data_IF_894235659030
#
_entry.id   IF_894235659030
#
_cell.length_a   1.000
_cell.length_b   1.000
_cell.length_c   1.000
_cell.angle_alpha   90.00
_cell.angle_beta   90.00
_cell.angle_gamma   90.00
#
_symmetry.space_group_name_H-M   'P 1'
#
loop_
_entity.id
_entity.type
_entity.pdbx_description
1 polymer ?
#
# COMPACT_ATOMS: atom_id res chain seq x y z
N UNK A 1 25.54 46.81 -22.45
CA UNK A 1 25.53 45.15 -22.89
C UNK A 1 24.02 45.17 -22.81
N UNK A 2 23.29 44.46 -23.72
CA UNK A 2 21.90 44.10 -23.38
C UNK A 2 22.24 42.56 -22.63
N UNK A 3 21.86 42.30 -21.36
CA UNK A 3 21.09 41.12 -20.44
C UNK A 3 20.52 40.99 -20.79
N UNK A 4 19.56 40.89 -21.56
CA UNK A 4 18.12 40.02 -21.99
C UNK A 4 18.28 39.12 -22.15
N UNK A 5 19.20 38.15 -22.91
CA UNK A 5 19.47 36.84 -23.09
C UNK A 5 20.14 36.11 -22.03
N UNK A 6 21.39 36.29 -20.80
CA UNK A 6 21.16 36.02 -19.83
C UNK A 6 20.19 35.78 -18.75
N UNK A 7 19.33 36.95 -18.51
CA UNK A 7 17.99 36.55 -17.69
C UNK A 7 16.85 35.52 -18.14
N UNK A 8 16.88 35.52 -20.00
CA UNK A 8 16.33 34.83 -20.07
C UNK A 8 16.66 32.96 -20.39
N UNK A 9 17.78 32.54 -20.42
CA UNK A 9 18.65 31.77 -19.82
C UNK A 9 18.45 31.28 -18.64
N UNK A 10 18.86 32.41 -17.28
CA UNK A 10 18.51 32.15 -16.09
C UNK A 10 17.06 31.71 -15.36
N UNK A 11 15.97 32.65 -16.39
CA UNK A 11 14.61 31.94 -15.64
C UNK A 11 14.11 30.50 -16.41
N UNK A 12 14.73 29.95 -17.52
CA UNK A 12 14.80 28.68 -18.36
C UNK A 12 15.56 28.12 -17.20
N UNK A 13 16.69 28.13 -17.27
CA UNK A 13 17.33 27.12 -15.94
C UNK A 13 16.63 26.99 -14.70
N UNK A 14 16.27 28.33 -14.14
CA UNK A 14 15.72 28.17 -12.81
C UNK A 14 14.07 27.37 -13.21
N UNK A 15 13.60 27.30 -14.30
CA UNK A 15 12.23 26.41 -14.50
C UNK A 15 12.17 24.93 -14.55
N UNK A 16 13.26 24.50 -15.41
CA UNK A 16 14.04 23.18 -15.53
C UNK A 16 14.39 22.97 -14.35
N UNK A 17 15.10 23.34 -13.47
CA UNK A 17 15.85 22.60 -12.23
C UNK A 17 14.28 22.43 -11.73
N UNK A 18 13.56 23.45 -11.09
CA UNK A 18 12.26 23.55 -10.16
C UNK A 18 11.23 22.63 -10.77
N UNK A 19 11.08 22.44 -12.26
CA UNK A 19 10.33 21.43 -12.62
C UNK A 19 10.91 19.92 -12.62
N UNK A 20 12.02 19.14 -12.64
CA UNK A 20 12.49 18.46 -13.06
C UNK A 20 12.81 17.87 -10.86
N UNK A 21 12.96 18.72 -9.98
CA UNK A 21 13.12 18.43 -8.45
C UNK A 21 11.84 18.42 -8.21
N UNK A 22 10.74 18.74 -8.56
CA UNK A 22 8.84 18.44 -7.91
C UNK A 22 8.14 17.83 -9.08
N UNK A 23 8.91 17.34 -10.52
CA UNK A 23 8.16 16.07 -11.15
C UNK A 23 7.83 14.65 -10.31
N UNK A 24 8.83 14.46 -9.33
CA UNK A 24 8.29 13.22 -8.92
C UNK A 24 7.33 13.12 -7.19
N UNK A 25 7.32 14.38 -7.05
CA UNK A 25 6.24 14.54 -5.97
C UNK A 25 4.92 14.56 -6.60
N UNK A 26 4.54 15.13 -8.08
CA UNK A 26 3.25 15.36 -8.67
C UNK A 26 3.34 13.79 -9.35
N UNK A 27 4.03 12.88 -9.46
CA UNK A 27 4.42 11.66 -9.85
C UNK A 27 3.43 11.00 -8.72
N UNK A 28 3.90 11.07 -7.76
CA UNK A 28 3.46 10.47 -6.62
C UNK A 28 2.22 10.21 -6.48
N UNK A 29 1.88 11.61 -6.38
CA UNK A 29 0.37 12.36 -6.26
C UNK A 29 -0.60 11.17 -6.72
N UNK A 30 0.01 11.18 -7.73
CA UNK A 30 -0.75 11.17 -9.05
C UNK A 30 -1.22 9.37 -8.85
N UNK A 31 -0.17 8.87 -8.51
CA UNK A 31 -0.17 7.01 -8.74
C UNK A 31 -1.23 6.84 -6.84
N UNK A 32 -0.73 7.68 -6.24
CA UNK A 32 -1.88 7.30 -5.03
C UNK A 32 -3.34 8.18 -5.20
N UNK A 33 -3.73 8.71 -5.89
CA UNK A 33 -5.05 8.91 -6.55
C UNK A 33 -5.52 7.85 -7.23
N UNK A 34 -4.66 7.14 -8.45
CA UNK A 34 -5.12 5.76 -9.27
C UNK A 34 -5.54 4.65 -8.30
N UNK A 35 -4.25 4.36 -7.64
CA UNK A 35 -4.50 3.44 -6.40
C UNK A 35 -5.56 2.81 -5.51
N UNK A 36 -6.10 4.42 -5.10
CA UNK A 36 -7.33 4.85 -4.41
C UNK A 36 -8.46 4.93 -5.05
N UNK A 37 -8.54 5.34 -6.34
CA UNK A 37 -9.93 5.10 -7.01
C UNK A 37 -9.86 3.53 -7.72
N UNK A 38 -8.81 2.82 -8.24
CA UNK A 38 -8.87 1.54 -8.36
C UNK A 38 -9.29 0.59 -7.05
N UNK A 39 -8.85 0.90 -6.03
CA UNK A 39 -9.76 0.04 -4.52
C UNK A 39 -11.03 0.29 -4.42
N UNK A 40 -11.19 1.55 -4.54
CA UNK A 40 -12.87 2.31 -4.81
C UNK A 40 -13.56 1.69 -5.91
N UNK A 41 -13.38 1.11 -6.63
CA UNK A 41 -14.16 0.51 -8.09
C UNK A 41 -14.29 -0.71 -7.45
N UNK A 42 -12.98 -1.81 -6.99
CA UNK A 42 -12.67 -3.07 -6.71
C UNK A 42 -13.92 -3.50 -5.81
N UNK A 43 -13.95 -2.68 -4.45
CA UNK A 43 -15.28 -2.40 -3.20
C UNK A 43 -16.26 -2.75 -4.07
N UNK A 44 -16.73 -1.19 -4.59
CA UNK A 44 -17.76 -1.20 -5.62
C UNK A 44 -18.72 -2.81 -6.10
N UNK A 45 -17.09 -3.08 -7.15
CA UNK A 45 -17.70 -4.41 -8.03
C UNK A 45 -17.77 -6.00 -7.03
N UNK A 46 -17.02 -5.84 -5.97
CA UNK A 46 -17.27 -7.01 -4.92
C UNK A 46 -17.94 -6.73 -3.95
N UNK A 47 -18.81 -5.57 -3.11
CA UNK A 47 -19.56 -5.64 -2.38
C UNK A 47 -18.46 -5.42 -1.34
N UNK A 48 -17.25 -5.38 -1.05
CA UNK A 48 -16.29 -5.60 -0.28
C UNK A 48 -15.55 -4.65 0.48
N UNK A 49 -14.98 -4.42 1.82
CA UNK A 49 -14.21 -3.15 2.20
C UNK A 49 -12.78 -4.26 1.73
N UNK A 50 -12.26 -3.47 0.59
CA UNK A 50 -10.61 -3.36 -0.27
C UNK A 50 -9.86 -3.60 1.47
N UNK A 51 -9.16 -3.68 1.68
CA UNK A 51 -7.79 -3.56 2.69
C UNK A 51 -6.25 -4.61 1.86
N UNK A 52 -5.05 -3.44 1.66
CA UNK A 52 -4.07 -3.80 1.58
C UNK A 52 -2.98 -3.58 2.40
N UNK A 53 -2.44 -5.32 2.34
CA UNK A 53 -1.31 -4.86 3.04
C UNK A 53 0.16 -5.60 2.07
N UNK A 54 0.94 -4.69 1.53
CA UNK A 54 1.79 -4.32 0.32
C UNK A 54 3.12 -4.32 0.94
N UNK A 55 4.12 -4.95 1.23
CA UNK A 55 5.56 -4.77 1.38
C UNK A 55 6.39 -5.01 -0.07
N UNK A 56 6.60 -4.05 -0.81
CA UNK A 56 7.13 -4.05 -1.99
C UNK A 56 8.93 -4.10 -1.30
N UNK A 57 9.38 -5.29 -1.94
CA UNK A 57 10.87 -5.51 -2.32
C UNK A 57 11.38 -4.51 -3.80
N UNK A 58 10.95 -3.18 -3.34
CA UNK A 58 11.91 -2.52 -4.05
C UNK A 58 13.22 -2.30 -3.13
N UNK A 59 14.23 -1.95 -4.27
CA UNK A 59 15.53 -1.43 -4.48
C UNK A 59 15.15 0.10 -4.17
N UNK A 60 14.39 0.53 -3.39
CA UNK A 60 14.70 1.99 -2.64
C UNK A 60 16.08 1.52 -1.52
N UNK A 61 16.80 2.71 -2.42
CA UNK A 61 18.30 2.22 -1.25
C UNK A 61 18.08 4.05 -1.21
N UNK A 62 18.53 3.72 0.18
CA UNK A 62 19.16 5.21 0.95
C UNK A 62 20.86 4.96 1.32
N UNK A 63 21.58 5.82 0.41
CA UNK A 63 23.00 5.67 0.52
C UNK A 63 23.20 4.03 -0.31
N UNK A 64 22.56 3.28 -0.92
CA UNK A 64 22.90 2.28 -1.33
C UNK A 64 22.04 0.86 -0.63
N UNK A 65 21.80 1.17 0.50
CA UNK A 65 21.35 0.25 1.78
C UNK A 65 20.09 0.13 1.52
N UNK A 66 19.83 -1.25 1.01
CA UNK A 66 17.78 -1.99 0.71
C UNK A 66 17.53 -1.78 1.69
N UNK A 67 16.05 -0.79 1.55
CA UNK A 67 14.87 -0.43 2.51
C UNK A 67 13.89 -1.57 2.46
N UNK A 68 13.93 -2.75 3.11
CA UNK A 68 13.31 -3.48 2.92
C UNK A 68 12.21 -3.13 3.84
N UNK A 69 10.65 -3.86 3.52
CA UNK A 69 9.62 -3.45 4.41
C UNK A 69 9.14 -5.12 4.67
N UNK A 70 8.42 -4.99 5.95
CA UNK A 70 7.78 -5.86 6.73
C UNK A 70 6.61 -5.81 7.54
N UNK A 71 5.68 -6.61 7.84
CA UNK A 71 4.85 -6.47 8.70
C UNK A 71 5.08 -5.93 10.15
N UNK A 72 4.79 -4.95 10.28
CA UNK A 72 5.27 -4.28 11.72
C UNK A 72 3.79 -3.64 12.27
N UNK A 73 4.13 -3.00 14.11
CA UNK A 73 3.04 -2.49 14.22
C UNK A 73 2.08 -1.52 14.04
N UNK A 74 2.92 -0.53 13.00
CA UNK A 74 1.81 0.33 12.88
C UNK A 74 1.02 0.11 11.25
N UNK A 75 1.40 -1.03 10.63
CA UNK A 75 0.54 -1.98 9.74
C UNK A 75 -0.26 -2.55 10.22
N UNK A 76 -0.33 -3.33 11.51
CA UNK A 76 -1.41 -3.13 12.54
C UNK A 76 -2.65 -2.74 13.31
N UNK A 77 -1.93 -2.15 13.50
CA UNK A 77 -3.15 -0.87 13.70
C UNK A 77 -3.69 -0.26 12.75
N UNK A 78 -3.15 -0.11 11.42
CA UNK A 78 -4.16 0.32 10.21
C UNK A 78 -4.92 -0.81 10.17
N UNK A 79 -4.45 -1.82 9.94
CA UNK A 79 -5.42 -3.03 8.87
C UNK A 79 -6.62 -3.21 10.43
N UNK A 80 -6.12 -3.09 11.55
CA UNK A 80 -6.88 -3.60 12.30
C UNK A 80 -8.18 -2.23 13.10
N UNK A 81 -7.81 -0.89 12.53
CA UNK A 81 -8.65 -0.35 12.30
C UNK A 81 -9.47 0.00 11.14
N UNK A 82 -9.28 -0.48 9.74
CA UNK A 82 -10.23 -0.74 8.86
C UNK A 82 -10.85 -1.78 9.23
N UNK A 83 -10.32 -2.90 9.63
CA UNK A 83 -11.58 -4.06 10.06
C UNK A 83 -12.61 -3.73 10.74
N UNK A 84 -11.96 -3.08 11.66
CA UNK A 84 -13.14 -2.85 12.74
C UNK A 84 -14.20 -1.39 12.25
N UNK A 85 -13.60 -0.38 11.17
CA UNK A 85 -14.37 0.80 10.80
C UNK A 85 -15.61 -0.27 9.72
N UNK A 86 -15.33 -1.57 9.39
CA UNK A 86 -16.16 -2.24 8.58
C UNK A 86 -17.27 -2.99 9.00
N UNK A 87 -18.44 -2.70 8.54
CA UNK A 87 -19.75 -3.57 9.31
C UNK A 87 -19.45 -4.92 9.33
N UNK A 88 -20.12 -5.55 10.41
CA UNK A 88 -19.68 -6.81 10.39
C UNK A 88 -20.55 -7.40 9.41
N UNK A 89 -21.30 -7.47 8.75
CA UNK A 89 -21.97 -8.20 7.36
C UNK A 89 -21.20 -7.96 5.98
N UNK A 90 -20.50 -6.87 5.66
CA UNK A 90 -19.87 -5.96 4.78
C UNK A 90 -18.94 -7.61 4.35
N UNK A 91 -18.57 -8.14 3.51
CA UNK A 91 -17.42 -8.82 3.40
C UNK A 91 -15.99 -8.13 3.26
N UNK A 92 -15.20 -8.94 3.59
CA UNK A 92 -13.50 -8.07 3.97
C UNK A 92 -12.61 -8.81 2.68
N UNK A 93 -12.16 -8.30 1.28
CA UNK A 93 -11.19 -8.64 0.25
C UNK A 93 -9.69 -7.66 1.11
N UNK A 94 -8.79 -8.65 1.81
CA UNK A 94 -7.34 -8.55 2.31
C UNK A 94 -6.33 -9.03 1.13
N UNK A 95 -5.92 -7.99 0.19
CA UNK A 95 -4.38 -8.32 -0.66
C UNK A 95 -3.49 -8.64 0.34
N UNK A 96 -2.57 -9.01 -0.07
CA UNK A 96 -1.33 -9.41 0.66
C UNK A 96 -0.29 -9.90 0.04
N UNK A 97 0.24 -9.10 0.39
CA UNK A 97 1.90 -9.27 -0.61
C UNK A 97 3.07 -9.05 0.70
N UNK A 98 3.96 -9.85 0.92
CA UNK A 98 4.52 -9.69 2.36
C UNK A 98 5.34 -10.59 1.93
N UNK A 99 7.11 -10.37 2.87
CA UNK A 99 7.52 -11.14 3.04
C UNK A 99 7.51 -11.69 4.84
N UNK A 100 6.52 -11.56 4.98
CA UNK A 100 6.36 -11.45 6.75
C UNK A 100 6.60 -10.37 7.49
N UNK A 101 7.04 -10.34 8.72
CA UNK A 101 7.31 -9.70 9.72
C UNK A 101 7.17 -9.89 11.18
N UNK A 102 6.95 -9.13 11.92
CA UNK A 102 6.52 -9.45 13.69
C UNK A 102 5.42 -10.44 13.53
N UNK A 103 5.94 -11.24 14.28
CA UNK A 103 4.72 -12.60 14.38
C UNK A 103 3.39 -11.88 15.38
N UNK A 104 3.41 -10.83 16.01
CA UNK A 104 2.11 -10.29 17.19
C UNK A 104 1.89 -9.45 16.11
N UNK A 105 2.39 -8.60 15.46
CA UNK A 105 1.25 -7.82 14.57
C UNK A 105 0.57 -8.92 13.32
N UNK A 106 1.10 -9.96 12.78
CA UNK A 106 0.25 -10.49 12.07
C UNK A 106 -0.59 -11.68 12.84
N UNK A 107 -0.58 -11.86 14.17
CA UNK A 107 -1.41 -13.06 14.88
C UNK A 107 -2.88 -11.76 14.78
N UNK A 108 -2.51 -10.77 15.47
CA UNK A 108 -3.29 -9.62 15.89
C UNK A 108 -4.81 -9.07 14.70
N UNK A 109 -3.77 -9.22 13.23
CA UNK A 109 -4.67 -8.85 11.92
C UNK A 109 -5.21 -10.16 11.94
N UNK A 110 -4.49 -11.16 12.25
CA UNK A 110 -5.64 -12.84 11.60
C UNK A 110 -6.53 -13.14 12.35
N UNK A 111 -6.58 -12.87 13.91
CA UNK A 111 -7.22 -12.84 14.28
C UNK A 111 -8.42 -11.45 14.51
N UNK A 112 -8.28 -10.82 14.50
CA UNK A 112 -9.38 -9.55 13.47
C UNK A 112 -10.53 -10.23 12.34
N UNK A 113 -9.42 -10.79 11.44
CA UNK A 113 -10.38 -11.61 10.37
C UNK A 113 -11.17 -12.00 11.03
N UNK A 114 -10.36 -13.54 11.85
CA UNK A 114 -11.82 -14.59 11.91
C UNK A 114 -12.31 -14.15 13.00
N UNK A 115 -12.62 -13.18 13.73
CA UNK A 115 -13.78 -12.87 14.45
C UNK A 115 -14.68 -11.70 13.78
N UNK A 116 -14.34 -11.42 12.52
CA UNK A 116 -15.53 -11.01 11.32
C UNK A 116 -16.24 -12.04 11.02
N UNK A 117 -17.58 -11.07 10.83
CA UNK A 117 -18.63 -11.95 10.63
C UNK A 117 -19.23 -12.31 9.33
N UNK A 118 -19.08 -11.37 8.49
CA UNK A 118 -18.88 -11.70 7.17
C UNK A 118 -17.34 -12.24 6.42
N UNK A 119 -18.14 -13.12 4.81
CA UNK A 119 -16.99 -13.48 4.82
C UNK A 119 -15.73 -12.85 4.12
N UNK A 120 -14.35 -13.46 3.90
CA UNK A 120 -13.25 -12.89 4.70
C UNK A 120 -12.16 -13.63 3.55
N UNK A 121 -11.95 -12.52 2.28
CA UNK A 121 -10.96 -13.24 0.90
C UNK A 121 -9.92 -12.41 1.40
N UNK A 122 -8.37 -13.51 0.98
CA UNK A 122 -7.12 -13.13 1.06
C UNK A 122 -6.44 -13.28 -0.28
N UNK A 123 -6.43 -11.98 -0.96
CA UNK A 123 -5.29 -12.31 -2.34
C UNK A 123 -4.30 -12.35 -2.15
N UNK A 124 -3.44 -13.63 -2.47
CA UNK A 124 -2.03 -13.35 -2.83
C UNK A 124 -1.63 -13.40 -4.42
N UNK A 125 -1.31 -12.25 -5.24
CA UNK A 125 -1.51 -11.64 -6.69
C UNK A 125 0.78 -12.32 -6.46
N UNK A 126 1.11 -12.82 -5.67
CA UNK A 126 2.33 -13.32 -6.17
C UNK A 126 2.94 -14.38 -4.91
N UNK A 127 2.81 -13.52 -3.27
CA UNK A 127 3.84 -14.29 -2.51
C UNK A 127 3.21 -13.61 -1.19
N UNK A 128 3.16 -14.83 -0.18
CA UNK A 128 2.35 -14.41 1.57
C UNK A 128 3.33 -15.32 2.12
N UNK A 129 4.67 -14.68 2.48
CA UNK A 129 5.57 -15.83 3.43
C UNK A 129 4.72 -15.46 4.93
N UNK A 130 5.94 -16.56 6.01
CA UNK A 130 5.80 -16.20 6.91
C UNK A 130 4.29 -15.82 7.66
N UNK A 131 4.56 -14.48 8.25
CA UNK A 131 3.65 -13.49 8.88
C UNK A 131 2.07 -13.59 7.87
N UNK A 132 2.32 -13.99 6.41
CA UNK A 132 1.07 -13.06 4.97
C UNK A 132 0.35 -14.90 5.19
N UNK A 133 1.41 -15.77 5.69
CA UNK A 133 0.53 -17.58 5.15
C UNK A 133 -0.32 -17.33 6.02
N UNK A 134 -0.13 -16.92 7.45
CA UNK A 134 -1.15 -16.81 8.73
C UNK A 134 -1.82 -15.75 8.43
N UNK A 135 -1.74 -14.87 7.91
CA UNK A 135 -2.98 -13.99 7.52
C UNK A 135 -4.23 -14.86 6.18
N UNK A 136 -3.20 -15.27 5.73
CA UNK A 136 -3.90 -16.35 4.65
C UNK A 136 -5.23 -17.49 5.03
N UNK A 137 -4.29 -18.32 5.69
CA UNK A 137 -4.97 -19.18 6.54
C UNK A 137 -5.57 -19.23 7.54
N UNK A 138 -5.99 -17.81 7.87
CA UNK A 138 -7.16 -17.11 8.57
C UNK A 138 -8.17 -16.56 7.89
N UNK A 139 -8.20 -16.72 6.51
CA UNK A 139 -9.42 -16.28 6.40
C UNK A 139 -10.59 -17.43 5.55
N UNK A 140 -11.56 -17.25 4.89
CA UNK A 140 -12.90 -17.79 4.36
C UNK A 140 -12.16 -18.62 2.78
N UNK A 141 -11.41 -17.86 2.59
CA UNK A 141 -11.10 -18.07 0.71
C UNK A 141 -10.17 -17.42 0.34
N UNK A 142 -8.60 -18.21 -0.37
CA UNK A 142 -7.62 -17.67 -0.49
C UNK A 142 -7.81 -17.59 -2.25
N UNK A 143 -7.19 -16.30 -2.54
CA UNK A 143 -7.24 -16.39 -4.49
C UNK A 143 -5.70 -16.36 -4.46
N UNK A 144 -5.05 -17.07 -5.60
CA UNK A 144 -4.18 -17.04 -6.14
C UNK A 144 -3.77 -16.28 -7.38
#
# INVERSE_FOLDING_TARGET
MDDTPRVISSLFWLFFLGSTIFAPFFRQKRLEAMRLALMRKMQKDRGSRVITLIHRQESVSFLGIPLSRYINIEDSEQVLRAIRQTDENVPIDLIVHTPGGLVLAAEQIALALMRHKAKVTVFVPHYAMSGGTLLALAADEIVM
#
